data_IF_455051003662
#
_entry.id   IF_455051003662
#
_cell.length_a   1.000
_cell.length_b   1.000
_cell.length_c   1.000
_cell.angle_alpha   90.00
_cell.angle_beta   90.00
_cell.angle_gamma   90.00
#
_symmetry.space_group_name_H-M   'P 1'
#
loop_
_entity.id
_entity.type
_entity.pdbx_description
1 polymer ?
#
# COMPACT_ATOMS: atom_id res chain seq x y z
N UNK A 1 -80.71 -0.38 19.82
CA UNK A 1 -81.32 0.84 19.13
C UNK A 1 -80.49 2.08 19.53
N UNK A 2 -79.37 2.83 19.35
CA UNK A 2 -77.86 2.42 19.24
C UNK A 2 -77.38 3.65 19.19
N UNK A 3 -75.99 3.77 19.56
CA UNK A 3 -74.74 2.73 19.16
C UNK A 3 -73.76 3.30 20.64
N UNK A 4 -73.26 2.25 21.04
CA UNK A 4 -71.54 1.46 20.56
C UNK A 4 -70.94 2.00 19.66
N UNK A 5 -69.87 3.24 20.60
CA UNK A 5 -68.76 3.28 20.17
C UNK A 5 -67.79 3.32 21.06
N UNK A 6 -67.33 2.84 21.57
CA UNK A 6 -65.92 2.68 22.59
C UNK A 6 -64.39 3.07 21.74
N UNK A 7 -64.35 4.42 21.58
CA UNK A 7 -63.68 5.24 21.21
C UNK A 7 -62.26 4.40 21.65
N UNK A 8 -61.88 3.38 21.58
CA UNK A 8 -60.55 2.90 21.81
C UNK A 8 -59.03 3.91 21.25
N UNK A 9 -58.66 5.09 21.37
CA UNK A 9 -57.69 5.93 20.95
C UNK A 9 -56.57 4.50 20.97
N UNK A 10 -56.12 3.69 20.36
CA UNK A 10 -54.72 2.82 20.04
C UNK A 10 -53.82 4.07 20.30
N UNK A 11 -53.23 3.91 20.71
CA UNK A 11 -52.28 5.17 20.89
C UNK A 11 -50.75 4.05 19.94
N UNK A 12 -50.48 4.69 18.88
CA UNK A 12 -49.70 3.97 17.83
C UNK A 12 -48.58 4.15 18.59
N UNK A 13 -47.82 2.74 19.03
CA UNK A 13 -46.43 2.94 19.84
C UNK A 13 -45.41 3.40 19.42
N UNK A 14 -45.52 4.56 19.87
CA UNK A 14 -44.25 5.67 19.21
C UNK A 14 -43.16 4.72 18.99
N UNK A 15 -42.02 4.48 18.04
CA UNK A 15 -41.51 3.32 16.94
C UNK A 15 -40.50 3.64 18.30
N UNK A 16 -39.84 2.49 18.88
CA UNK A 16 -39.11 2.32 19.31
C UNK A 16 -37.71 2.78 19.22
N UNK A 17 -36.99 3.37 19.67
CA UNK A 17 -35.29 3.92 19.10
C UNK A 17 -34.81 2.22 18.55
N UNK A 18 -34.32 2.40 17.60
CA UNK A 18 -33.54 1.16 16.79
C UNK A 18 -32.72 0.36 17.54
N UNK A 19 -31.64 0.96 18.57
CA UNK A 19 -31.18 0.49 19.40
C UNK A 19 -31.95 0.23 20.63
N UNK A 20 -32.98 0.49 21.30
CA UNK A 20 -33.90 -0.47 22.42
C UNK A 20 -34.15 -1.54 21.73
N UNK A 21 -34.55 -2.26 20.33
CA UNK A 21 -35.00 -3.41 19.80
C UNK A 21 -33.54 -4.18 19.37
N UNK A 22 -32.66 -3.70 19.32
CA UNK A 22 -31.29 -4.21 19.39
C UNK A 22 -30.90 -4.87 20.86
N UNK A 23 -31.04 -3.77 21.68
CA UNK A 23 -31.02 -4.30 23.15
C UNK A 23 -32.29 -5.77 23.48
N UNK A 24 -33.23 -5.52 23.15
CA UNK A 24 -33.82 -6.98 23.21
C UNK A 24 -33.63 -7.85 22.73
N UNK A 25 -33.20 -8.28 21.31
CA UNK A 25 -32.56 -9.16 20.65
C UNK A 25 -31.29 -9.41 20.90
N UNK A 26 -31.06 -10.52 21.79
CA UNK A 26 -29.52 -10.42 22.11
C UNK A 26 -28.64 -11.21 21.10
N UNK A 27 -28.86 -11.70 19.90
CA UNK A 27 -27.84 -12.14 18.65
C UNK A 27 -27.34 -10.84 17.91
N UNK A 28 -28.18 -9.88 17.83
CA UNK A 28 -28.27 -8.43 17.18
C UNK A 28 -27.01 -7.71 18.29
N UNK A 29 -27.23 -7.78 19.53
CA UNK A 29 -26.48 -7.53 20.77
C UNK A 29 -25.14 -7.90 20.62
N UNK A 30 -25.16 -9.29 20.22
CA UNK A 30 -23.76 -10.02 20.26
C UNK A 30 -22.70 -9.80 19.35
N UNK A 31 -23.29 -9.79 18.08
CA UNK A 31 -23.28 -9.68 16.49
C UNK A 31 -22.47 -8.06 16.27
N UNK A 32 -22.87 -6.85 17.40
CA UNK A 32 -22.70 -5.95 17.26
C UNK A 32 -21.29 -5.68 18.06
N UNK A 33 -21.34 -6.06 18.97
CA UNK A 33 -20.03 -6.59 19.75
C UNK A 33 -19.39 -7.06 19.22
N UNK A 34 -19.39 -8.34 18.02
CA UNK A 34 -18.34 -8.67 17.30
C UNK A 34 -17.21 -8.21 16.05
N UNK A 35 -18.56 -7.19 15.54
CA UNK A 35 -18.37 -6.48 14.65
C UNK A 35 -17.40 -5.11 15.11
N UNK A 36 -17.85 -4.39 15.77
CA UNK A 36 -16.92 -3.81 16.41
C UNK A 36 -15.61 -3.85 17.06
N UNK A 37 -15.46 -5.23 17.67
CA UNK A 37 -14.40 -5.58 17.82
C UNK A 37 -13.03 -6.12 17.04
N UNK A 38 -14.11 -6.60 15.48
CA UNK A 38 -13.25 -6.82 13.96
C UNK A 38 -12.95 -5.33 13.42
N UNK A 39 -13.35 -4.34 13.62
CA UNK A 39 -13.49 -3.05 13.59
C UNK A 39 -11.96 -2.39 14.12
N UNK A 40 -12.01 -2.98 15.66
CA UNK A 40 -10.83 -2.49 16.15
C UNK A 40 -9.04 -3.50 15.40
N UNK A 41 -9.51 -4.71 15.27
CA UNK A 41 -8.89 -5.64 14.95
C UNK A 41 -8.44 -5.04 13.41
N UNK A 42 -8.94 -5.13 12.53
CA UNK A 42 -8.70 -4.48 11.30
C UNK A 42 -7.95 -3.03 11.01
N UNK A 43 -8.74 -2.43 12.21
CA UNK A 43 -8.01 -0.97 12.42
C UNK A 43 -6.11 -0.92 12.63
N UNK A 44 -5.98 -1.85 13.71
CA UNK A 44 -4.59 -2.44 14.11
C UNK A 44 -3.68 -3.24 12.89
N UNK A 45 -4.55 -4.00 12.10
CA UNK A 45 -3.81 -4.72 10.42
C UNK A 45 -3.45 -3.38 9.67
N UNK A 46 -4.27 -2.17 9.47
CA UNK A 46 -4.29 -1.36 8.77
C UNK A 46 -2.98 -0.68 9.10
N UNK A 47 -2.87 -0.01 10.22
CA UNK A 47 -1.79 0.71 10.94
C UNK A 47 -0.38 0.23 10.86
N UNK A 48 -0.65 -1.48 10.98
CA UNK A 48 0.71 -2.00 10.71
C UNK A 48 1.43 -2.07 9.16
N UNK A 49 0.22 -2.07 8.49
CA UNK A 49 0.71 -2.29 7.07
C UNK A 49 0.55 -0.76 6.66
N UNK A 50 0.41 0.23 6.73
CA UNK A 50 1.08 1.17 6.63
C UNK A 50 2.29 1.96 7.09
N UNK A 51 2.72 1.51 8.01
CA UNK A 51 4.03 1.73 8.75
C UNK A 51 5.31 1.02 8.48
N UNK A 52 4.11 -0.20 7.90
CA UNK A 52 5.49 -1.39 7.31
C UNK A 52 5.50 -0.51 5.64
N UNK A 53 4.37 -0.43 5.11
CA UNK A 53 5.14 0.35 3.44
C UNK A 53 5.82 1.64 3.76
N UNK A 54 5.67 2.39 4.79
CA UNK A 54 6.50 3.87 5.31
C UNK A 54 8.02 3.24 5.46
N UNK A 55 8.05 2.06 6.23
CA UNK A 55 9.65 1.82 6.28
C UNK A 55 10.06 1.06 4.81
N UNK A 56 9.63 0.35 3.77
CA UNK A 56 9.52 0.24 2.60
C UNK A 56 10.54 1.24 2.03
N UNK A 57 9.63 2.34 1.92
CA UNK A 57 9.65 3.53 1.25
C UNK A 57 11.24 4.48 1.60
N UNK A 58 11.33 3.96 3.27
CA UNK A 58 12.26 4.49 3.95
C UNK A 58 13.57 4.02 3.25
N UNK A 59 13.38 2.83 3.09
CA UNK A 59 14.61 1.74 2.65
C UNK A 59 14.94 2.29 1.14
N UNK A 60 14.14 1.98 0.31
CA UNK A 60 14.11 2.59 -0.87
C UNK A 60 14.97 3.75 -1.27
N UNK A 61 14.66 5.12 -0.55
CA UNK A 61 14.73 6.40 -0.39
C UNK A 61 16.85 6.01 -0.13
N UNK A 62 16.95 5.23 1.09
CA UNK A 62 17.98 4.90 1.33
C UNK A 62 18.87 3.90 0.29
N UNK A 63 18.64 3.68 -0.40
CA UNK A 63 19.05 2.79 -1.95
C UNK A 63 19.12 3.91 -2.86
N UNK A 64 18.59 4.80 -2.85
CA UNK A 64 18.64 5.89 -4.14
C UNK A 64 19.90 6.93 -3.30
N UNK A 65 19.96 7.16 -1.99
CA UNK A 65 21.12 8.03 -1.69
C UNK A 65 22.33 6.97 -1.36
N UNK A 66 22.42 6.05 -1.31
CA UNK A 66 23.89 4.83 -1.34
C UNK A 66 23.93 5.04 -3.14
N UNK A 67 23.30 5.18 -3.94
CA UNK A 67 23.48 5.18 -5.46
C UNK A 67 24.68 6.23 -5.78
N UNK A 68 23.73 7.45 -5.39
CA UNK A 68 24.06 8.75 -5.67
C UNK A 68 25.85 8.61 -4.64
N UNK A 69 25.76 8.51 -3.26
CA UNK A 69 26.86 8.49 -2.70
C UNK A 69 27.97 7.42 -3.42
N UNK A 70 28.27 6.57 -3.31
CA UNK A 70 29.09 5.69 -3.97
C UNK A 70 29.25 6.47 -5.40
N UNK A 71 28.61 6.28 -6.13
CA UNK A 71 29.03 7.28 -7.60
C UNK A 71 29.98 8.96 -6.83
N UNK A 72 29.34 9.06 -6.43
CA UNK A 72 30.06 10.45 -6.27
C UNK A 72 31.58 10.19 -6.08
N UNK A 73 31.36 9.66 -4.87
CA UNK A 73 32.39 9.09 -3.52
C UNK A 73 33.70 8.42 -5.12
N UNK A 74 33.48 7.61 -6.05
CA UNK A 74 33.85 6.70 -6.65
C UNK A 74 34.76 7.47 -7.55
N UNK A 75 33.39 8.79 -8.72
CA UNK A 75 34.34 9.66 -9.20
C UNK A 75 35.56 10.47 -8.23
N UNK A 76 35.49 11.14 -6.92
CA UNK A 76 36.12 11.63 -6.53
C UNK A 76 37.58 11.01 -6.21
N UNK A 77 37.55 9.69 -5.82
CA UNK A 77 38.63 8.62 -5.96
C UNK A 77 39.36 8.80 -7.46
N UNK A 78 38.38 8.36 -8.27
CA UNK A 78 39.22 7.85 -9.43
C UNK A 78 39.91 9.37 -9.82
N UNK A 79 39.29 10.76 -9.90
CA UNK A 79 39.68 12.00 -10.51
C UNK A 79 41.27 11.84 -9.56
N UNK A 80 41.55 11.71 -8.11
CA UNK A 80 42.34 11.80 -7.17
C UNK A 80 43.50 10.90 -6.98
N UNK A 81 43.21 9.83 -8.15
CA UNK A 81 43.85 8.89 -8.57
C UNK A 81 44.43 9.19 -9.87
N UNK A 82 43.75 9.63 -11.15
CA UNK A 82 44.27 10.01 -12.41
C UNK A 82 45.27 11.01 -12.27
N UNK A 83 45.58 12.25 -11.23
CA UNK A 83 46.05 13.04 -10.68
C UNK A 83 47.55 12.79 -10.49
N UNK A 84 47.57 10.81 -10.25
CA UNK A 84 48.76 10.53 -9.92
C UNK A 84 49.66 10.19 -10.43
N UNK A 85 48.56 9.50 -11.81
CA UNK A 85 49.43 8.28 -12.88
C UNK A 85 49.83 9.12 -14.14
N UNK A 86 51.03 8.83 -13.50
CA UNK A 86 52.04 9.27 -14.83
C UNK A 86 52.79 8.13 -15.56
N UNK A 87 52.36 7.15 -16.32
CA UNK A 87 52.55 6.13 -16.72
C UNK A 87 51.20 5.48 -17.42
N UNK A 88 50.23 6.16 -17.59
CA UNK A 88 49.12 5.91 -18.09
C UNK A 88 48.80 4.47 -17.91
N UNK A 89 48.98 3.72 -16.60
CA UNK A 89 48.96 2.28 -16.30
C UNK A 89 47.01 2.57 -15.74
N UNK A 90 46.80 3.32 -15.12
CA UNK A 90 45.55 3.68 -15.09
C UNK A 90 44.24 3.17 -16.08
N UNK A 91 44.64 3.48 -17.15
CA UNK A 91 43.56 3.66 -18.54
C UNK A 91 43.40 2.01 -18.81
N UNK A 92 44.31 1.57 -18.83
CA UNK A 92 44.29 0.00 -18.58
C UNK A 92 43.90 -0.54 -17.74
N UNK A 93 44.22 -0.12 -16.75
CA UNK A 93 43.09 -0.85 -15.70
C UNK A 93 42.02 -0.20 -15.42
N UNK A 94 41.04 0.37 -16.19
CA UNK A 94 40.29 1.47 -16.35
C UNK A 94 38.76 -0.10 -15.95
N UNK A 95 38.94 -0.69 -16.35
CA UNK A 95 37.99 -2.02 -16.36
C UNK A 95 37.50 -2.60 -15.09
N UNK A 96 38.74 -2.57 -14.15
CA UNK A 96 38.34 -3.06 -12.48
C UNK A 96 37.33 -1.89 -11.65
N UNK A 97 37.46 -0.59 -11.96
CA UNK A 97 36.75 0.18 -11.63
C UNK A 97 35.03 0.38 -12.35
N UNK A 98 35.00 0.22 -13.45
CA UNK A 98 34.16 0.06 -14.66
C UNK A 98 33.01 -1.11 -14.32
N UNK A 99 33.77 -2.36 -13.96
CA UNK A 99 32.98 -3.39 -13.45
C UNK A 99 32.61 -3.39 -11.84
N UNK A 100 33.23 -2.56 -11.07
CA UNK A 100 32.94 -2.83 -9.70
C UNK A 100 31.67 -1.46 -9.57
N UNK A 101 31.49 -0.74 -10.48
CA UNK A 101 31.23 0.64 -10.50
C UNK A 101 29.45 -0.31 -11.28
N UNK A 102 29.56 -1.17 -12.29
CA UNK A 102 28.40 -1.95 -13.11
C UNK A 102 27.51 -2.51 -11.93
N UNK A 103 28.58 -3.44 -11.28
CA UNK A 103 28.04 -4.51 -10.17
C UNK A 103 27.38 -3.72 -9.07
N UNK A 104 27.78 -3.08 -8.97
CA UNK A 104 26.90 -2.31 -7.83
C UNK A 104 25.81 -1.50 -8.21
N UNK A 105 26.15 -0.88 -9.29
CA UNK A 105 24.52 0.00 -10.01
C UNK A 105 23.50 -1.28 -10.34
N UNK A 106 24.38 -2.65 -10.89
CA UNK A 106 23.15 -3.60 -11.42
C UNK A 106 22.38 -4.13 -9.47
N UNK A 107 22.86 -4.25 -8.78
CA UNK A 107 22.74 -4.95 -7.50
C UNK A 107 21.59 -3.39 -6.74
N UNK A 108 22.25 -2.17 -6.80
CA UNK A 108 20.83 -1.43 -6.24
C UNK A 108 19.85 -1.01 -6.98
N UNK A 109 19.70 -1.11 -8.60
CA UNK A 109 18.57 -1.26 -9.73
C UNK A 109 17.74 -2.54 -9.14
N UNK A 110 18.49 -3.81 -9.05
CA UNK A 110 17.78 -5.13 -8.31
C UNK A 110 17.23 -4.78 -7.12
N UNK A 111 17.76 -4.20 -5.70
CA UNK A 111 17.16 -4.05 -4.81
C UNK A 111 16.13 -2.88 -4.80
N UNK A 112 16.15 -1.68 -5.43
CA UNK A 112 15.10 -0.77 -5.88
C UNK A 112 13.83 -1.42 -6.43
N UNK A 113 14.33 -2.01 -7.53
CA UNK A 113 13.02 -3.20 -8.16
C UNK A 113 12.00 -4.12 -7.03
N UNK A 114 13.28 -4.75 -6.42
CA UNK A 114 12.50 -5.73 -5.47
C UNK A 114 11.91 -4.70 -4.41
N UNK A 115 12.01 -3.46 -3.95
CA UNK A 115 11.73 -3.32 -2.26
C UNK A 115 10.30 -2.14 -3.18
N UNK A 116 10.25 -1.60 -4.58
CA UNK A 116 9.30 -1.41 -4.99
C UNK A 116 8.46 -2.08 -5.22
N UNK A 117 8.36 -3.39 -5.40
CA UNK A 117 7.67 -4.34 -6.28
C UNK A 117 6.96 -5.01 -5.04
N UNK A 118 7.00 -4.82 -3.93
CA UNK A 118 7.38 -5.24 -2.50
C UNK A 118 5.88 -4.37 -1.96
N UNK A 119 6.74 -3.24 -2.21
CA UNK A 119 5.62 -2.09 -1.81
C UNK A 119 4.39 -2.20 -2.34
N UNK A 120 4.14 -2.29 -3.46
CA UNK A 120 3.22 -2.49 -4.29
C UNK A 120 2.31 -3.88 -3.86
N UNK A 121 2.54 -4.40 -3.66
CA UNK A 121 2.12 -5.74 -3.13
C UNK A 121 1.31 -5.48 -1.81
N UNK A 122 2.04 -4.70 -0.55
CA UNK A 122 1.78 -4.46 0.18
C UNK A 122 0.27 -2.91 0.65
N UNK A 123 0.60 -2.48 -0.63
CA UNK A 123 -0.42 -1.37 -0.77
C UNK A 123 -1.21 -2.42 -1.48
N UNK A 124 -1.43 -2.51 -1.95
CA UNK A 124 -2.93 -3.77 -2.84
C UNK A 124 -3.19 -4.69 -1.64
N UNK A 125 -2.35 -4.98 -0.49
CA UNK A 125 -3.00 -5.68 1.11
C UNK A 125 -4.08 -4.84 1.44
N UNK A 126 -2.99 -4.06 1.66
CA UNK A 126 -3.67 -2.35 2.78
C UNK A 126 -5.22 -1.78 1.95
N UNK A 127 -5.41 -1.90 0.85
CA UNK A 127 -6.45 -1.41 -0.38
C UNK A 127 -7.69 -2.66 0.14
N UNK A 128 -7.35 -3.96 -0.08
CA UNK A 128 -8.35 -4.67 0.27
C UNK A 128 -8.40 -4.45 1.43
N UNK A 129 -7.97 -4.46 2.96
CA UNK A 129 -8.09 -4.36 4.30
C UNK A 129 -8.98 -3.23 4.74
N UNK A 130 -8.37 -2.04 3.76
CA UNK A 130 -9.32 -0.92 3.96
C UNK A 130 -10.92 -0.83 3.23
N UNK A 131 -11.10 -1.59 2.03
CA UNK A 131 -12.43 -1.81 1.31
C UNK A 131 -13.05 -2.52 2.22
N UNK A 132 -12.95 -3.89 3.47
CA UNK A 132 -12.79 -4.44 3.96
C UNK A 132 -13.91 -4.10 5.10
N UNK A 133 -12.52 -2.94 5.55
CA UNK A 133 -13.05 -2.46 7.11
C UNK A 133 -14.93 -2.11 6.57
N UNK A 134 -14.62 -0.77 5.29
CA UNK A 134 -15.35 0.23 5.19
C UNK A 134 -16.78 -0.82 4.81
N UNK A 135 -16.28 -1.91 4.09
CA UNK A 135 -18.27 -2.65 4.10
C UNK A 135 -18.16 -3.25 5.57
N UNK A 136 -17.45 -3.16 6.45
CA UNK A 136 -17.97 -3.82 7.79
C UNK A 136 -18.35 -2.51 8.32
N UNK A 137 -17.93 -1.46 8.17
CA UNK A 137 -18.16 0.00 9.11
C UNK A 137 -19.93 0.36 8.12
N UNK A 138 -19.74 -0.14 7.03
CA UNK A 138 -21.32 -0.10 6.46
C UNK A 138 -22.58 -1.10 7.21
N UNK A 139 -22.09 -2.32 7.51
CA UNK A 139 -22.95 -3.35 8.04
C UNK A 139 -23.05 -3.18 9.30
N UNK A 140 -22.35 -2.56 10.32
CA UNK A 140 -22.69 -1.78 11.47
C UNK A 140 -23.52 -1.04 11.18
N UNK A 141 -23.39 0.47 10.57
CA UNK A 141 -24.71 1.29 10.56
C UNK A 141 -25.81 1.05 9.99
N UNK A 142 -25.99 0.12 9.28
CA UNK A 142 -26.94 -0.68 8.64
C UNK A 142 -27.99 -1.18 9.63
N UNK A 143 -26.88 -1.83 10.26
CA UNK A 143 -27.83 -2.75 11.52
C UNK A 143 -28.14 -2.06 13.35
N UNK A 144 -27.03 -0.84 13.03
CA UNK A 144 -27.88 0.16 13.79
C UNK A 144 -28.77 1.23 13.02
N UNK A 145 -29.16 1.25 11.81
CA UNK A 145 -30.39 2.03 11.40
C UNK A 145 -31.93 0.74 11.39
N UNK A 146 -31.80 -0.55 11.51
CA UNK A 146 -32.87 -1.48 10.85
C UNK A 146 -33.17 -2.22 12.40
N UNK A 147 -32.04 -1.98 13.25
CA UNK A 147 -32.14 -2.87 14.18
C UNK A 147 -32.31 -4.16 13.98
N UNK A 148 -33.77 -4.67 14.32
CA UNK A 148 -34.15 -6.44 14.37
C UNK A 148 -34.50 -6.95 12.88
N UNK A 149 -35.11 -5.60 12.13
CA UNK A 149 -35.30 -5.90 10.29
C UNK A 149 -33.92 -6.29 9.42
N UNK A 150 -33.04 -6.13 10.67
CA UNK A 150 -31.74 -6.46 9.46
C UNK A 150 -31.56 -7.76 9.17
N UNK A 151 -31.76 -8.45 8.44
CA UNK A 151 -31.58 -9.71 7.18
C UNK A 151 -29.55 -9.82 7.07
N UNK A 152 -28.86 -10.15 8.16
CA UNK A 152 -28.00 -10.51 8.10
C UNK A 152 -27.26 -11.31 6.96
N UNK A 153 -27.91 -12.51 6.37
CA UNK A 153 -27.49 -13.15 5.05
C UNK A 153 -27.99 -12.20 3.81
N UNK A 154 -29.30 -11.39 3.65
CA UNK A 154 -29.23 -11.10 2.30
C UNK A 154 -28.40 -9.65 2.31
N UNK A 155 -27.94 -9.25 3.11
CA UNK A 155 -27.33 -7.82 3.15
C UNK A 155 -25.48 -7.95 3.06
N UNK A 156 -25.46 -8.44 3.91
CA UNK A 156 -23.69 -9.28 3.68
C UNK A 156 -23.31 -10.07 2.17
N UNK A 157 -24.85 -10.89 2.14
CA UNK A 157 -24.32 -11.16 0.72
C UNK A 157 -24.19 -10.76 -0.22
N UNK A 158 -24.99 -9.73 -0.42
CA UNK A 158 -25.45 -8.44 -1.62
C UNK A 158 -24.21 -7.45 -1.97
N UNK A 159 -23.88 -7.24 -0.67
CA UNK A 159 -22.03 -6.34 0.23
C UNK A 159 -21.00 -7.27 -0.88
N UNK A 160 -21.13 -8.37 -0.21
CA UNK A 160 -19.94 -9.37 -1.16
C UNK A 160 -20.21 -9.47 -2.46
N UNK A 161 -21.31 -9.80 -3.16
CA UNK A 161 -21.39 -9.91 -4.51
C UNK A 161 -20.72 -8.63 -5.08
N UNK A 162 -21.20 -7.61 -4.85
CA UNK A 162 -20.87 -6.45 -4.74
C UNK A 162 -19.58 -6.27 -4.97
N UNK A 163 -18.59 -6.59 -3.65
CA UNK A 163 -16.84 -6.58 -4.01
C UNK A 163 -16.50 -7.72 -4.74
N UNK A 164 -17.38 -8.65 -5.20
CA UNK A 164 -16.62 -9.64 -6.51
C UNK A 164 -16.76 -9.31 -8.05
N UNK A 165 -18.41 -8.69 -8.07
CA UNK A 165 -18.06 -7.69 -9.38
C UNK A 165 -17.05 -6.68 -9.89
N UNK A 166 -16.41 -5.67 -8.46
CA UNK A 166 -15.46 -4.66 -8.21
C UNK A 166 -14.26 -4.95 -8.67
N UNK A 167 -14.07 -6.77 -8.28
CA UNK A 167 -12.39 -6.93 -8.52
C UNK A 167 -12.22 -7.31 -10.22
N UNK A 168 -12.96 -7.80 -10.61
CA UNK A 168 -12.89 -7.89 -12.06
C UNK A 168 -12.55 -6.83 -13.39
N UNK A 169 -12.99 -5.75 -12.61
CA UNK A 169 -12.86 -4.47 -13.25
C UNK A 169 -11.73 -3.74 -13.23
N UNK A 170 -10.66 -4.33 -12.89
CA UNK A 170 -9.53 -3.67 -12.77
C UNK A 170 -8.61 -3.50 -13.57
N UNK A 171 -8.68 -2.72 -14.47
CA UNK A 171 -7.62 -2.53 -15.84
C UNK A 171 -6.23 -2.91 -15.50
N UNK A 172 -5.84 -3.78 -16.84
CA UNK A 172 -4.36 -3.78 -17.21
C UNK A 172 -3.42 -2.96 -17.01
N UNK A 173 -1.80 -3.19 -15.95
CA UNK A 173 -0.96 -1.88 -15.81
C UNK A 173 -0.50 -1.95 -17.07
N UNK A 174 -0.84 -0.28 -17.81
CA UNK A 174 0.23 0.13 -18.75
C UNK A 174 1.02 1.03 -18.33
N UNK A 175 2.69 1.41 -18.74
CA UNK A 175 3.49 1.35 -18.15
C UNK A 175 3.65 2.63 -16.77
N UNK A 176 4.12 1.56 -15.79
CA UNK A 176 4.43 2.11 -14.69
C UNK A 176 5.27 3.32 -14.08
N UNK A 177 5.06 4.37 -13.07
CA UNK A 177 6.31 5.58 -12.74
C UNK A 177 7.07 4.62 -12.10
N UNK A 178 7.18 3.24 -12.09
CA UNK A 178 8.13 2.29 -10.99
C UNK A 178 9.50 1.85 -12.39
N UNK A 179 9.07 1.79 -13.84
CA UNK A 179 9.60 1.56 -14.75
C UNK A 179 10.57 2.89 -15.40
N UNK A 180 10.12 3.92 -15.22
CA UNK A 180 10.75 5.44 -15.32
C UNK A 180 12.08 5.44 -14.46
N UNK A 181 11.88 5.20 -12.97
CA UNK A 181 12.96 5.14 -12.21
C UNK A 181 13.83 4.38 -12.69
N UNK A 182 13.63 3.12 -12.76
CA UNK A 182 14.96 2.32 -13.29
C UNK A 182 15.63 2.63 -14.54
N UNK A 183 14.75 3.17 -15.29
CA UNK A 183 15.31 3.30 -16.74
C UNK A 183 15.98 4.47 -16.53
N UNK A 184 15.95 5.54 -15.46
CA UNK A 184 16.77 6.56 -15.04
C UNK A 184 18.00 6.19 -14.43
N UNK A 185 18.38 5.22 -13.50
CA UNK A 185 19.45 4.48 -12.95
C UNK A 185 20.04 4.18 -13.71
N UNK A 186 19.49 3.49 -14.60
CA UNK A 186 20.27 2.51 -15.64
C UNK A 186 21.22 3.76 -16.79
N UNK A 187 20.15 4.31 -17.29
CA UNK A 187 20.86 5.41 -18.22
C UNK A 187 22.00 6.64 -17.14
N UNK A 188 21.75 6.78 -15.57
CA UNK A 188 23.24 7.52 -14.54
C UNK A 188 24.26 6.92 -14.49
N UNK A 189 23.92 5.37 -14.36
CA UNK A 189 25.19 3.79 -14.95
C UNK A 189 25.69 3.69 -15.93
N UNK A 190 25.03 4.10 -16.76
CA UNK A 190 25.91 4.04 -18.09
C UNK A 190 26.82 5.80 -18.57
N UNK A 191 26.19 6.75 -17.84
CA UNK A 191 26.64 8.39 -18.23
C UNK A 191 27.90 7.67 -16.98
N UNK A 192 28.02 7.09 -15.78
CA UNK A 192 29.08 6.88 -15.30
C UNK A 192 30.11 6.43 -15.59
N UNK A 193 29.92 5.25 -16.22
CA UNK A 193 30.90 4.44 -16.75
C UNK A 193 32.08 5.18 -17.85
N UNK A 194 30.83 5.83 -18.58
CA UNK A 194 31.68 6.95 -19.82
C UNK A 194 32.61 7.82 -19.19
N UNK A 195 31.85 8.65 -17.83
CA UNK A 195 33.13 9.62 -16.78
C UNK A 195 34.32 8.59 -16.17
N UNK A 196 33.92 7.27 -16.03
CA UNK A 196 35.28 6.50 -15.42
C UNK A 196 35.97 6.22 -17.10
N UNK A 197 35.86 6.51 -18.01
CA UNK A 197 36.73 6.40 -19.21
C UNK A 197 37.19 7.32 -19.58
N UNK A 198 36.45 8.40 -19.33
CA UNK A 198 37.13 9.90 -19.44
C UNK A 198 38.37 10.42 -18.33
N UNK A 199 37.79 9.91 -17.44
CA UNK A 199 38.33 10.68 -16.13
C UNK A 199 40.06 9.67 -16.39
N UNK A 200 40.63 8.75 -16.68
CA UNK A 200 41.52 7.58 -16.47
C UNK A 200 42.23 7.39 -17.67
N UNK A 201 41.60 7.84 -18.83
CA UNK A 201 42.11 7.65 -20.39
C UNK A 201 42.27 9.16 -21.31
N UNK A 202 42.08 10.20 -20.80
CA UNK A 202 42.09 11.54 -21.22
C UNK A 202 42.82 12.64 -20.28
#
# INVERSE_FOLDING_TARGET
MDDNNKALSVMEPKPSHPLHQIAETPTHKLLLKQWLKEEELIFGRISLKETQIDSVRKEITMLHIFFFIFHSTAVLLLFNASTKDFHGVACNRSWIPSLCSLLFSLGIIWAVRYKTDLEAHLEKLLEREKEDRNLLGKCVDELKRKGVEFDLLKEVDALRRAKSLRVEAKAVRKWSSRDFITLFFFSVSCMFLGIIRVVLCN
#
